data_IF_955091034911
#
_entry.id   IF_955091034911
#
_cell.length_a   1.000
_cell.length_b   1.000
_cell.length_c   1.000
_cell.angle_alpha   90.00
_cell.angle_beta   90.00
_cell.angle_gamma   90.00
#
_symmetry.space_group_name_H-M   'P 1'
#
loop_
_entity.id
_entity.type
_entity.pdbx_description
1 polymer ?
#
# COMPACT_ATOMS: atom_id res chain seq x y z
N UNK A 1 -1.72 33.85 -21.92
CA UNK A 1 -2.29 33.70 -20.16
C UNK A 1 -1.40 33.29 -18.94
N UNK A 2 -1.00 33.91 -18.12
CA UNK A 2 -0.65 33.18 -17.12
C UNK A 2 -1.47 32.07 -16.36
N UNK A 3 -1.17 31.13 -16.25
CA UNK A 3 -1.96 30.12 -15.37
C UNK A 3 -2.59 30.51 -14.05
N UNK A 4 -3.42 30.82 -13.73
CA UNK A 4 -4.23 30.95 -12.29
C UNK A 4 -3.47 30.17 -11.12
N UNK A 5 -3.08 30.21 -10.31
CA UNK A 5 -1.95 29.91 -9.08
C UNK A 5 -3.01 29.48 -8.11
N UNK A 6 -3.35 28.31 -8.10
CA UNK A 6 -4.27 27.39 -7.68
C UNK A 6 -3.86 27.59 -6.33
N UNK A 7 -4.55 28.41 -5.12
CA UNK A 7 -4.09 28.30 -3.81
C UNK A 7 -4.65 26.93 -3.09
N UNK A 8 -4.12 26.51 -2.27
CA UNK A 8 -4.85 25.01 -2.10
C UNK A 8 -4.55 25.48 -0.12
N UNK A 9 -6.03 25.56 0.33
CA UNK A 9 -6.37 26.01 1.91
C UNK A 9 -6.51 24.34 2.53
N UNK A 10 -6.34 24.79 4.10
CA UNK A 10 -5.94 23.10 5.03
C UNK A 10 -7.79 23.65 4.98
N UNK A 11 -8.31 22.59 5.68
CA UNK A 11 -9.99 22.18 7.04
C UNK A 11 -9.79 23.55 7.90
N UNK A 12 -8.32 23.59 8.45
CA UNK A 12 -7.96 24.42 9.53
C UNK A 12 -8.25 26.15 8.89
N UNK A 13 -8.17 26.37 8.09
CA UNK A 13 -7.66 27.59 7.61
C UNK A 13 -9.63 27.81 6.91
N UNK A 14 -10.39 26.67 6.24
CA UNK A 14 -11.72 26.28 5.96
C UNK A 14 -12.53 26.80 7.11
N UNK A 15 -12.30 26.30 7.97
CA UNK A 15 -12.80 26.43 9.43
C UNK A 15 -12.99 27.76 10.28
N UNK A 16 -12.01 28.16 10.19
CA UNK A 16 -11.79 30.05 10.45
C UNK A 16 -12.85 30.55 9.32
N UNK A 17 -12.35 29.98 8.35
CA UNK A 17 -13.24 31.24 7.20
C UNK A 17 -14.58 30.69 7.71
N UNK A 18 -15.01 29.76 7.68
CA UNK A 18 -16.85 29.52 7.61
C UNK A 18 -17.31 29.91 9.09
N UNK A 19 -16.70 29.67 10.37
CA UNK A 19 -16.95 30.48 11.81
C UNK A 19 -17.07 31.67 11.42
N UNK A 20 -16.22 32.73 10.81
CA UNK A 20 -15.99 33.88 10.71
C UNK A 20 -17.41 34.44 9.44
N UNK A 21 -17.51 33.92 8.80
CA UNK A 21 -18.42 34.10 7.78
C UNK A 21 -19.78 34.05 8.61
N UNK A 22 -20.12 33.05 9.30
CA UNK A 22 -21.49 33.23 9.99
C UNK A 22 -21.78 34.81 11.11
N UNK A 23 -20.83 34.71 11.50
CA UNK A 23 -20.93 36.16 12.62
C UNK A 23 -20.57 37.59 11.88
N UNK A 24 -20.33 37.03 10.43
CA UNK A 24 -19.51 38.82 10.06
C UNK A 24 -19.85 38.93 8.92
N UNK A 25 -20.33 37.74 8.01
CA UNK A 25 -20.11 37.61 6.55
C UNK A 25 -19.47 37.38 5.61
N UNK A 26 -20.04 36.54 4.24
CA UNK A 26 -18.74 36.00 3.31
C UNK A 26 -17.63 37.18 2.91
N UNK A 27 -18.54 38.42 2.41
CA UNK A 27 -17.44 39.79 2.71
C UNK A 27 -16.70 40.16 3.32
N UNK A 28 -17.08 40.61 4.57
CA UNK A 28 -15.94 40.49 5.68
C UNK A 28 -15.38 39.72 6.03
N UNK A 29 -15.05 38.38 6.12
CA UNK A 29 -14.48 37.30 6.18
C UNK A 29 -13.45 37.29 5.26
N UNK A 30 -13.48 37.59 4.15
CA UNK A 30 -12.44 37.61 2.41
C UNK A 30 -11.79 38.57 2.89
N UNK A 31 -11.97 39.55 3.05
CA UNK A 31 -11.03 41.24 3.61
C UNK A 31 -10.30 40.61 4.77
N UNK A 32 -10.82 40.21 6.31
CA UNK A 32 -10.19 39.94 6.99
C UNK A 32 -9.10 38.75 7.25
N UNK A 33 -9.35 37.81 6.48
CA UNK A 33 -8.63 36.57 6.13
C UNK A 33 -7.27 36.63 4.85
N UNK A 34 -7.96 37.44 4.11
CA UNK A 34 -7.16 38.33 2.67
C UNK A 34 -7.11 36.76 1.74
N UNK A 35 -8.36 35.97 1.89
CA UNK A 35 -8.46 34.98 0.84
C UNK A 35 -9.61 35.40 -0.18
N UNK A 36 -9.71 35.12 -1.34
CA UNK A 36 -10.25 34.85 -2.52
C UNK A 36 -11.82 34.51 -2.00
N UNK A 37 -13.06 36.15 -2.31
CA UNK A 37 -14.02 36.00 -1.96
C UNK A 37 -14.96 34.44 -2.50
N UNK A 38 -14.56 33.89 -3.63
CA UNK A 38 -15.16 32.75 -3.99
C UNK A 38 -14.96 31.97 -3.26
N UNK A 39 -13.38 31.68 -2.62
CA UNK A 39 -13.14 30.74 -2.04
C UNK A 39 -13.97 31.06 -0.62
N UNK A 40 -13.91 31.04 0.29
CA UNK A 40 -14.70 31.68 1.41
C UNK A 40 -16.67 31.51 1.12
N UNK A 41 -16.45 32.17 -0.32
CA UNK A 41 -18.52 31.87 -0.66
C UNK A 41 -18.26 29.96 -0.63
N UNK A 42 -17.34 29.96 -1.04
CA UNK A 42 -17.48 28.00 -1.57
C UNK A 42 -17.20 27.20 -0.67
N UNK A 43 -16.79 27.69 0.75
CA UNK A 43 -16.43 26.99 1.78
C UNK A 43 -18.00 27.24 2.90
N UNK A 44 -18.23 28.28 2.87
CA UNK A 44 -19.51 28.33 3.38
C UNK A 44 -21.02 27.90 2.91
N UNK A 45 -20.71 27.57 1.63
CA UNK A 45 -21.35 26.46 0.83
C UNK A 45 -21.41 25.23 1.12
N UNK A 46 -20.31 24.76 1.93
CA UNK A 46 -20.19 23.42 2.38
C UNK A 46 -19.87 23.59 4.00
N UNK A 47 -20.24 24.61 4.59
CA UNK A 47 -19.85 24.70 5.92
C UNK A 47 -20.52 23.73 7.01
N UNK A 48 -21.73 23.09 7.19
CA UNK A 48 -22.21 21.97 7.68
C UNK A 48 -20.92 21.02 7.72
N UNK A 49 -20.62 20.12 6.75
CA UNK A 49 -19.61 18.80 5.90
C UNK A 49 -18.07 19.65 7.00
N UNK A 50 -17.89 20.99 6.84
CA UNK A 50 -16.39 21.20 7.23
C UNK A 50 -16.33 20.98 8.52
N UNK A 51 -17.27 21.74 9.66
CA UNK A 51 -17.65 22.10 10.90
C UNK A 51 -17.72 20.36 11.66
N UNK A 52 -18.44 19.80 10.96
CA UNK A 52 -18.35 18.03 11.50
C UNK A 52 -16.90 17.21 11.25
N UNK A 53 -16.11 17.79 9.80
CA UNK A 53 -14.99 17.38 9.88
C UNK A 53 -14.25 16.79 11.22
N UNK A 54 -14.11 16.05 11.83
CA UNK A 54 -12.81 15.62 12.58
C UNK A 54 -11.91 14.43 12.36
N UNK A 55 -11.11 14.39 11.19
CA UNK A 55 -10.15 14.07 10.52
C UNK A 55 -9.08 15.03 10.71
N UNK A 56 -7.53 14.84 10.41
CA UNK A 56 -7.10 15.73 10.26
C UNK A 56 -6.81 17.21 9.55
N UNK A 57 -6.65 18.17 10.41
CA UNK A 57 -7.31 19.41 9.67
C UNK A 57 -5.96 20.19 9.37
N UNK A 58 -5.12 19.61 9.21
CA UNK A 58 -3.83 20.25 8.29
C UNK A 58 -4.26 18.97 6.51
N UNK A 59 -5.11 18.08 6.16
CA UNK A 59 -6.12 18.34 5.24
C UNK A 59 -6.49 19.20 4.27
N UNK A 60 -6.36 19.18 3.25
CA UNK A 60 -6.22 20.00 2.06
C UNK A 60 -8.38 20.00 1.39
N UNK A 61 -8.72 18.90 1.71
CA UNK A 61 -9.46 18.06 1.08
C UNK A 61 -10.64 17.36 2.63
N UNK A 62 -11.95 17.14 2.50
CA UNK A 62 -12.53 16.68 3.27
C UNK A 62 -12.81 15.17 3.55
N UNK A 63 -12.03 14.88 2.95
CA UNK A 63 -11.73 13.04 2.59
C UNK A 63 -12.80 12.40 1.92
N UNK A 64 -12.80 11.69 1.53
CA UNK A 64 -14.23 10.77 1.02
C UNK A 64 -14.68 11.40 -0.26
N UNK A 65 -14.02 12.63 -1.07
CA UNK A 65 -14.66 13.04 -2.15
C UNK A 65 -13.49 12.10 -3.24
N UNK A 66 -13.44 10.92 -3.07
CA UNK A 66 -13.05 9.73 -4.05
C UNK A 66 -14.29 9.32 -4.57
N UNK A 67 -13.77 9.47 -6.40
CA UNK A 67 -15.01 8.72 -7.08
C UNK A 67 -15.60 7.44 -6.58
N UNK A 68 -17.14 7.54 -6.84
CA UNK A 68 -17.89 6.56 -6.02
C UNK A 68 -17.41 4.91 -6.53
N UNK A 69 -17.94 3.75 -6.02
CA UNK A 69 -18.00 2.69 -6.68
C UNK A 69 -18.65 2.86 -7.61
N UNK A 70 -18.84 2.40 -8.53
CA UNK A 70 -19.73 2.25 -9.90
C UNK A 70 -20.13 0.98 -10.04
N UNK A 71 -19.55 -0.26 -9.28
CA UNK A 71 -19.89 -1.66 -10.17
C UNK A 71 -20.89 -2.31 -8.74
N UNK A 72 -21.87 -2.60 -8.96
CA UNK A 72 -23.27 -3.18 -8.33
C UNK A 72 -22.53 -3.90 -6.88
N UNK A 73 -21.98 -5.30 -7.43
CA UNK A 73 -22.13 -5.75 -6.52
C UNK A 73 -20.28 -6.30 -5.70
N UNK A 74 -20.18 -5.28 -5.60
CA UNK A 74 -18.40 -4.80 -4.88
C UNK A 74 -18.05 -5.73 -4.15
N UNK A 75 -19.00 -6.03 -3.20
CA UNK A 75 -18.65 -6.76 -1.87
C UNK A 75 -18.75 -8.44 -2.23
N UNK A 76 -19.53 -8.84 -2.80
CA UNK A 76 -19.12 -10.41 -3.84
C UNK A 76 -17.72 -10.53 -4.46
N UNK A 77 -17.23 -9.24 -4.80
CA UNK A 77 -15.98 -10.04 -5.31
C UNK A 77 -14.95 -9.59 -4.09
N UNK A 78 -15.29 -8.40 -3.55
CA UNK A 78 -14.42 -8.15 -2.51
C UNK A 78 -14.06 -9.79 -1.07
N UNK A 79 -15.26 -10.19 -1.01
CA UNK A 79 -15.35 -11.09 -0.37
C UNK A 79 -14.40 -12.25 -0.61
N UNK A 80 -15.05 -12.82 -2.21
CA UNK A 80 -13.89 -13.62 -2.85
C UNK A 80 -12.49 -13.86 -2.88
N UNK A 81 -12.12 -11.92 -3.14
CA UNK A 81 -10.76 -11.55 -2.70
C UNK A 81 -10.01 -11.88 -1.58
N UNK A 82 -10.77 -11.73 -0.22
CA UNK A 82 -10.26 -12.48 0.86
C UNK A 82 -10.23 -13.41 0.96
N UNK A 83 -11.32 -14.29 0.97
CA UNK A 83 -11.25 -15.92 0.81
C UNK A 83 -9.94 -16.57 -0.05
N UNK A 84 -9.69 -16.32 -1.06
CA UNK A 84 -8.67 -16.91 -1.78
C UNK A 84 -7.42 -16.40 -1.22
N UNK A 85 -7.36 -15.48 -0.86
CA UNK A 85 -5.98 -14.67 0.14
C UNK A 85 -5.73 -15.49 1.60
N UNK A 86 -7.22 -15.98 2.27
CA UNK A 86 -6.76 -16.49 3.07
C UNK A 86 -6.64 -17.80 2.79
N UNK A 87 -7.21 -18.51 2.43
CA UNK A 87 -6.33 -19.59 1.77
C UNK A 87 -4.60 -19.77 1.06
N UNK A 88 -4.55 -18.98 1.10
CA UNK A 88 -2.95 -18.85 0.62
C UNK A 88 -3.23 -18.23 -1.15
N UNK A 89 -3.68 -18.92 -1.94
CA UNK A 89 -4.23 -18.77 -3.33
C UNK A 89 -3.71 -17.76 -3.88
N UNK A 90 -3.32 -18.04 -5.38
CA UNK A 90 -2.60 -17.00 -5.96
C UNK A 90 -4.55 -16.17 -6.64
N UNK A 91 -4.13 -14.83 -6.47
CA UNK A 91 -5.39 -14.00 -6.42
C UNK A 91 -5.00 -13.51 -8.15
N UNK A 92 -5.30 -14.14 -9.24
CA UNK A 92 -4.97 -13.43 -10.15
C UNK A 92 -5.84 -12.42 -10.98
N UNK A 93 -5.47 -11.58 -12.05
CA UNK A 93 -6.11 -10.79 -12.36
C UNK A 93 -7.78 -11.08 -13.01
N UNK A 94 -6.71 -12.15 -13.79
CA UNK A 94 -8.15 -12.33 -14.67
C UNK A 94 -9.59 -13.35 -13.70
N UNK A 95 -9.08 -13.80 -12.47
CA UNK A 95 -9.95 -14.46 -11.89
C UNK A 95 -10.81 -13.32 -10.65
N UNK A 96 -10.22 -11.96 -10.50
CA UNK A 96 -11.62 -11.15 -10.42
C UNK A 96 -12.09 -10.41 -11.18
N UNK A 97 -11.74 -10.28 -12.86
CA UNK A 97 -12.73 -10.12 -13.99
C UNK A 97 -13.65 -11.39 -13.70
N UNK A 98 -13.46 -12.54 -13.71
CA UNK A 98 -14.06 -13.62 -14.09
C UNK A 98 -15.04 -13.81 -12.69
N UNK A 99 -14.71 -13.24 -11.82
CA UNK A 99 -15.81 -12.94 -10.68
C UNK A 99 -16.30 -11.62 -10.55
N UNK A 100 -16.30 -10.88 -10.97
CA UNK A 100 -16.99 -9.56 -11.70
C UNK A 100 -18.09 -9.94 -12.68
N UNK A 101 -17.74 -10.80 -13.71
CA UNK A 101 -18.72 -11.14 -14.99
C UNK A 101 -19.60 -12.03 -14.54
N UNK A 102 -19.06 -13.16 -13.00
CA UNK A 102 -20.08 -14.24 -12.56
C UNK A 102 -21.13 -13.15 -11.41
N UNK A 103 -20.84 -12.63 -11.10
CA UNK A 103 -21.93 -11.43 -10.52
C UNK A 103 -22.67 -10.56 -10.68
N UNK A 104 -22.05 -9.88 -12.19
CA UNK A 104 -23.45 -8.90 -12.66
C UNK A 104 -22.84 -8.96 -14.38
N UNK A 105 -22.84 -9.97 -14.95
CA UNK A 105 -23.15 -10.60 -16.06
C UNK A 105 -23.24 -9.36 -16.87
N UNK A 106 -24.59 -8.64 -16.76
CA UNK A 106 -25.40 -7.80 -17.54
C UNK A 106 -24.55 -6.25 -17.35
N UNK A 107 -24.08 -6.63 -16.59
CA UNK A 107 -23.67 -4.91 -16.24
C UNK A 107 -22.62 -4.78 -16.68
N UNK A 108 -21.49 -5.35 -16.44
CA UNK A 108 -20.24 -5.92 -16.70
C UNK A 108 -20.42 -5.45 -18.93
N UNK A 109 -21.43 -6.61 -19.18
CA UNK A 109 -21.24 -6.15 -20.90
C UNK A 109 -22.00 -4.71 -21.31
N UNK A 110 -22.70 -3.99 -20.51
CA UNK A 110 -23.11 -2.80 -20.63
C UNK A 110 -21.93 -1.84 -20.88
N UNK A 111 -21.13 -2.08 -19.43
CA UNK A 111 -20.37 -0.93 -19.06
C UNK A 111 -19.27 -1.51 -20.14
N UNK A 112 -18.60 -2.49 -20.48
CA UNK A 112 -18.00 -2.53 -21.76
C UNK A 112 -18.72 -2.08 -23.02
N UNK A 113 -19.44 -2.15 -23.02
CA UNK A 113 -20.36 -1.31 -24.72
C UNK A 113 -20.68 -0.24 -24.27
N UNK A 114 -20.61 0.49 -23.14
CA UNK A 114 -21.06 1.85 -23.32
C UNK A 114 -18.97 2.92 -22.93
N UNK A 115 -18.53 2.19 -23.36
CA UNK A 115 -16.89 3.11 -23.53
C UNK A 115 -16.08 2.90 -24.43
N UNK A 116 -15.38 3.26 -25.33
CA UNK A 116 -14.35 3.12 -26.15
C UNK A 116 -13.58 2.09 -25.84
N UNK A 117 -12.96 1.79 -25.25
CA UNK A 117 -11.68 0.73 -24.66
C UNK A 117 -12.37 0.03 -23.70
N UNK A 118 -13.93 -0.59 -23.53
CA UNK A 118 -14.55 -1.12 -22.71
C UNK A 118 -13.86 -2.11 -21.92
N UNK A 119 -12.88 -3.22 -22.41
CA UNK A 119 -12.34 -3.87 -21.76
C UNK A 119 -10.82 -3.45 -21.16
N UNK A 120 -10.07 -2.40 -21.51
CA UNK A 120 -9.17 -1.93 -20.85
C UNK A 120 -9.72 -0.67 -19.49
N UNK A 121 -11.14 -0.36 -19.63
CA UNK A 121 -12.02 0.31 -19.11
C UNK A 121 -12.33 -0.72 -17.43
N UNK A 122 -12.72 -1.01 -17.91
CA UNK A 122 -12.93 -2.63 -16.72
C UNK A 122 -11.40 -3.21 -16.24
N UNK A 123 -10.77 -3.21 -17.03
CA UNK A 123 -9.25 -3.71 -15.88
C UNK A 123 -9.12 -2.40 -15.42
N UNK A 124 -9.06 -1.22 -15.75
CA UNK A 124 -8.53 0.77 -14.44
C UNK A 124 -9.88 0.17 -13.27
N UNK A 125 -11.44 -0.48 -13.82
CA UNK A 125 -12.39 -0.29 -12.85
C UNK A 125 -11.40 -1.64 -11.68
N UNK A 126 -11.27 -2.70 -12.12
CA UNK A 126 -10.54 -3.71 -11.02
C UNK A 126 -9.71 -3.28 -10.25
N UNK A 127 -8.68 -2.58 -11.00
CA UNK A 127 -7.74 -1.67 -10.15
C UNK A 127 -7.78 -1.15 -9.32
N UNK A 128 -8.92 0.11 -9.17
CA UNK A 128 -9.24 0.64 -8.74
C UNK A 128 -10.14 -0.18 -7.62
N UNK A 129 -10.61 -1.28 -7.67
CA UNK A 129 -11.45 -1.63 -6.29
C UNK A 129 -10.50 -2.32 -5.59
N UNK A 130 -9.84 -2.79 -6.29
CA UNK A 130 -8.51 -3.62 -5.59
C UNK A 130 -7.56 -2.40 -4.91
N UNK A 131 -7.71 -1.55 -5.27
CA UNK A 131 -6.66 -0.46 -4.30
C UNK A 131 -7.30 0.21 -3.03
N UNK A 132 -8.62 0.71 -3.68
CA UNK A 132 -9.59 0.79 -2.56
C UNK A 132 -9.36 -0.19 -1.31
N UNK A 133 -10.04 -1.35 -1.71
CA UNK A 133 -9.85 -2.43 -0.54
C UNK A 133 -8.61 -2.45 0.17
N UNK A 134 -7.32 -2.20 -0.17
CA UNK A 134 -6.14 -2.45 0.47
C UNK A 134 -5.28 -3.45 -0.46
N UNK A 135 -5.62 -4.05 -1.36
CA UNK A 135 -4.74 -4.77 -2.23
C UNK A 135 -4.06 -4.35 -3.24
N UNK A 136 -2.76 -4.92 -3.49
CA UNK A 136 -1.92 -3.97 -3.92
C UNK A 136 -1.51 -5.52 -4.65
N UNK A 137 -0.65 -5.19 -6.04
CA UNK A 137 -0.47 -5.93 -6.63
C UNK A 137 1.19 -6.31 -6.11
N UNK A 138 1.69 -7.76 -5.93
CA UNK A 138 3.12 -8.00 -5.24
C UNK A 138 3.66 -9.23 -6.03
N UNK A 139 4.57 -9.38 -5.66
CA UNK A 139 5.29 -10.63 -6.20
C UNK A 139 5.02 -11.80 -5.89
N UNK A 140 4.87 -12.70 -6.43
CA UNK A 140 4.06 -13.83 -5.80
C UNK A 140 5.17 -14.73 -5.50
N UNK A 141 5.63 -14.79 -3.86
CA UNK A 141 6.80 -15.67 -3.29
C UNK A 141 6.41 -16.90 -2.87
N UNK A 142 7.06 -17.79 -3.00
CA UNK A 142 6.96 -19.34 -2.74
C UNK A 142 6.98 -19.73 -1.30
N UNK A 143 6.01 -20.01 -0.45
CA UNK A 143 6.14 -20.39 1.02
C UNK A 143 6.19 -22.06 1.20
N UNK A 144 7.24 -22.49 2.13
CA UNK A 144 7.67 -24.34 2.02
C UNK A 144 6.38 -24.83 3.09
N UNK A 145 5.74 -23.80 3.77
CA UNK A 145 4.61 -24.20 4.68
C UNK A 145 3.69 -23.00 4.88
N UNK A 146 2.30 -23.64 5.26
CA UNK A 146 1.59 -22.43 5.16
C UNK A 146 1.52 -21.66 6.49
N UNK A 147 1.54 -20.45 6.86
CA UNK A 147 0.97 -19.27 7.95
C UNK A 147 0.61 -20.07 9.12
N UNK A 148 -0.39 -20.58 9.01
CA UNK A 148 -0.87 -21.66 10.02
C UNK A 148 -0.32 -22.53 10.46
N UNK A 149 0.53 -23.64 9.58
CA UNK A 149 1.76 -24.24 10.00
C UNK A 149 2.50 -23.76 10.84
N UNK A 150 3.03 -22.96 10.45
CA UNK A 150 4.21 -22.01 11.27
C UNK A 150 3.89 -21.25 12.32
N UNK A 151 2.76 -20.73 12.20
CA UNK A 151 2.03 -20.08 13.75
C UNK A 151 1.82 -21.52 14.61
N UNK A 152 1.65 -22.40 14.50
CA UNK A 152 1.80 -23.93 15.57
C UNK A 152 3.26 -24.40 15.81
N UNK A 153 3.63 -24.55 14.71
CA UNK A 153 4.95 -24.91 15.24
C UNK A 153 6.08 -23.86 16.04
N UNK A 154 5.88 -22.43 15.35
CA UNK A 154 6.29 -21.47 16.34
C UNK A 154 5.72 -21.41 17.94
N UNK A 155 4.78 -21.92 18.26
CA UNK A 155 3.55 -22.22 19.16
C UNK A 155 4.35 -23.18 20.07
N UNK A 156 4.39 -24.54 19.30
CA UNK A 156 5.08 -25.75 20.21
C UNK A 156 6.12 -25.39 20.54
N UNK A 157 7.18 -24.55 19.46
CA UNK A 157 8.59 -24.75 19.66
C UNK A 157 8.44 -23.94 20.76
N UNK A 158 7.69 -22.39 21.05
CA UNK A 158 8.01 -21.73 22.06
C UNK A 158 7.42 -22.66 23.67
N UNK A 159 6.51 -23.37 23.66
CA UNK A 159 6.06 -24.17 24.70
C UNK A 159 6.99 -25.35 25.39
N UNK A 160 7.42 -25.76 24.41
CA UNK A 160 8.74 -27.19 24.76
C UNK A 160 10.10 -26.10 24.83
N UNK A 161 10.22 -24.89 24.29
CA UNK A 161 11.80 -24.23 24.65
C UNK A 161 11.52 -23.40 26.13
N UNK A 162 10.76 -23.46 26.83
CA UNK A 162 10.57 -22.20 27.57
C UNK A 162 10.35 -23.34 28.75
N UNK A 163 9.31 -24.44 28.79
CA UNK A 163 9.25 -25.64 29.36
C UNK A 163 10.42 -26.31 29.92
N UNK A 164 11.90 -26.42 28.57
CA UNK A 164 12.53 -27.03 29.23
C UNK A 164 13.94 -26.18 30.26
N UNK A 165 13.63 -24.49 29.53
CA UNK A 165 15.00 -23.70 29.76
C UNK A 165 14.37 -22.61 30.65
N UNK A 166 13.35 -22.80 31.03
CA UNK A 166 12.83 -21.54 32.09
C UNK A 166 13.83 -21.30 33.40
N UNK A 167 14.51 -21.65 33.61
CA UNK A 167 15.46 -21.55 34.22
C UNK A 167 16.47 -20.85 34.68
N UNK A 168 16.94 -20.35 32.90
CA UNK A 168 17.89 -19.86 32.44
C UNK A 168 17.47 -18.13 32.52
N UNK A 169 17.98 -17.70 33.20
CA UNK A 169 18.10 -15.85 33.02
C UNK A 169 17.98 -15.42 31.52
N UNK A 170 17.29 -14.37 31.28
CA UNK A 170 17.14 -13.62 29.63
C UNK A 170 18.77 -13.46 29.31
N UNK A 171 19.82 -13.31 30.37
CA UNK A 171 21.37 -12.92 29.80
C UNK A 171 22.07 -14.56 29.68
N UNK A 172 21.21 -15.54 29.41
CA UNK A 172 21.63 -17.07 29.19
C UNK A 172 21.69 -17.24 28.25
N UNK A 173 20.80 -16.51 27.44
CA UNK A 173 20.49 -17.25 25.91
C UNK A 173 21.10 -16.47 24.95
N UNK A 174 21.73 -17.27 23.88
CA UNK A 174 22.47 -16.72 22.92
C UNK A 174 21.68 -17.04 22.06
N UNK A 175 21.25 -16.03 20.88
CA UNK A 175 21.00 -16.34 19.45
C UNK A 175 21.78 -16.79 18.37
N UNK A 176 22.09 -17.39 17.58
CA UNK A 176 22.98 -17.57 16.79
C UNK A 176 22.59 -17.84 15.48
N UNK A 177 23.23 -17.34 14.29
CA UNK A 177 22.56 -17.22 12.85
C UNK A 177 23.20 -16.93 11.95
N UNK A 178 22.65 -17.75 10.73
CA UNK A 178 23.93 -17.78 9.68
C UNK A 178 22.99 -17.07 8.33
N UNK A 179 23.62 -15.74 7.82
CA UNK A 179 23.50 -15.22 7.00
C UNK A 179 24.45 -14.92 5.66
N UNK A 180 23.75 -15.24 4.81
CA UNK A 180 25.12 -15.70 3.83
C UNK A 180 24.83 -13.86 3.06
N UNK A 181 26.13 -13.75 2.96
CA UNK A 181 26.62 -12.05 2.14
C UNK A 181 26.70 -12.05 0.61
N UNK A 182 25.78 -11.73 -0.03
CA UNK A 182 26.31 -11.81 -1.55
C UNK A 182 26.83 -10.09 -2.12
N UNK A 183 28.12 -10.47 -2.59
CA UNK A 183 28.80 -9.59 -2.81
C UNK A 183 28.06 -8.43 -4.04
N UNK A 184 27.76 -8.76 -4.84
CA UNK A 184 27.26 -8.05 -5.35
C UNK A 184 26.16 -8.81 -5.76
N UNK A 185 24.29 -7.44 -5.59
CA UNK A 185 23.42 -7.71 -6.22
C UNK A 185 23.41 -7.28 -7.79
N UNK A 186 23.07 -8.64 -8.82
CA UNK A 186 23.49 -8.14 -10.38
C UNK A 186 22.11 -7.32 -10.35
N UNK A 187 22.53 -6.33 -11.33
CA UNK A 187 21.87 -5.02 -11.51
C UNK A 187 20.82 -5.10 -11.78
N UNK A 188 19.89 -5.02 -11.07
CA UNK A 188 18.21 -5.09 -11.18
C UNK A 188 18.11 -4.37 -12.63
N UNK A 189 18.45 -3.21 -12.77
CA UNK A 189 18.27 -2.57 -14.38
C UNK A 189 20.17 -2.09 -14.65
N UNK A 190 19.67 -2.22 -16.11
CA UNK A 190 20.68 -1.57 -17.19
C UNK A 190 20.22 -0.09 -17.61
N UNK A 191 20.91 0.90 -18.19
CA UNK A 191 20.67 1.72 -18.70
C UNK A 191 20.55 1.56 -20.67
N UNK A 192 19.75 1.70 -20.97
CA UNK A 192 19.12 1.57 -22.29
C UNK A 192 19.59 2.68 -23.31
N UNK A 193 19.67 2.78 -24.26
CA UNK A 193 19.97 3.41 -25.33
C UNK A 193 18.30 3.83 -25.84
N UNK A 194 17.67 4.88 -25.63
CA UNK A 194 16.13 5.22 -26.08
C UNK A 194 16.73 4.73 -27.54
N UNK A 195 15.34 4.17 -28.30
CA UNK A 195 15.04 4.24 -29.71
C UNK A 195 15.48 2.86 -30.04
N UNK A 196 16.50 1.92 -29.28
CA UNK A 196 16.81 0.44 -29.92
C UNK A 196 15.93 -0.47 -29.55
N UNK A 197 16.08 -1.52 -30.77
CA UNK A 197 14.88 -2.59 -30.68
C UNK A 197 16.10 -3.70 -29.95
N UNK A 198 16.97 -3.54 -30.24
CA UNK A 198 17.72 -4.65 -29.14
C UNK A 198 17.48 -4.45 -27.89
N UNK A 199 17.31 -5.95 -27.12
CA UNK A 199 17.41 -5.61 -25.36
C UNK A 199 18.80 -5.38 -24.86
N UNK A 200 19.12 -5.05 -23.80
CA UNK A 200 20.34 -4.59 -22.98
C UNK A 200 20.91 -6.29 -22.85
N UNK A 201 21.46 -7.11 -24.21
CA UNK A 201 22.04 -8.07 -23.88
C UNK A 201 23.67 -7.59 -23.42
N UNK A 202 24.16 -8.34 -21.92
CA UNK A 202 25.19 -8.37 -21.26
C UNK A 202 25.81 -9.40 -21.67
N UNK A 203 26.98 -10.06 -22.25
CA UNK A 203 27.65 -11.36 -22.29
C UNK A 203 28.76 -11.68 -21.07
N UNK A 204 28.21 -12.58 -20.17
CA UNK A 204 29.00 -13.47 -19.63
C UNK A 204 28.44 -12.82 -18.40
N UNK A 205 26.49 -12.38 -18.18
CA UNK A 205 26.01 -11.74 -16.86
C UNK A 205 27.01 -13.00 -15.90
N UNK A 206 26.87 -12.95 -14.78
CA UNK A 206 27.06 -13.65 -13.94
C UNK A 206 25.89 -13.52 -13.03
N UNK A 207 24.65 -13.95 -12.79
CA UNK A 207 23.70 -13.97 -11.66
C UNK A 207 24.32 -14.28 -10.37
N UNK A 208 25.58 -14.81 -10.57
CA UNK A 208 25.45 -15.33 -9.06
C UNK A 208 27.49 -14.93 -8.85
N UNK A 209 27.65 -13.68 -8.02
CA UNK A 209 28.44 -13.42 -7.39
C UNK A 209 28.81 -13.91 -6.00
N UNK A 210 29.90 -14.06 -6.18
CA UNK A 210 30.82 -14.76 -4.54
C UNK A 210 29.78 -14.41 -3.62
N UNK A 211 29.72 -15.74 -2.78
CA UNK A 211 28.85 -15.45 -1.84
C UNK A 211 29.78 -15.93 -0.56
N UNK A 212 30.10 -14.73 0.88
CA UNK A 212 30.36 -14.64 1.84
C UNK A 212 29.53 -15.76 3.09
N UNK A 213 29.76 -16.43 3.90
CA UNK A 213 28.75 -16.84 5.00
C UNK A 213 29.49 -16.10 6.06
N UNK A 214 28.39 -15.81 6.69
CA UNK A 214 28.91 -14.72 8.17
C UNK A 214 27.67 -15.73 9.27
N UNK A 215 28.32 -16.00 10.17
CA UNK A 215 27.84 -16.51 11.55
C UNK A 215 27.76 -15.05 12.65
N UNK A 216 26.85 -14.91 12.76
CA UNK A 216 26.21 -13.78 14.09
C UNK A 216 25.33 -14.42 15.37
N UNK A 217 26.47 -13.99 16.47
CA UNK A 217 26.17 -14.47 18.16
C UNK A 217 25.39 -13.25 18.96
N UNK A 218 24.52 -13.30 18.79
CA UNK A 218 23.62 -11.81 19.77
C UNK A 218 22.84 -12.46 21.26
N UNK A 219 23.31 -11.65 22.41
CA UNK A 219 22.85 -12.07 23.58
C UNK A 219 21.63 -11.04 23.68
N UNK A 220 20.67 -11.84 24.46
CA UNK A 220 19.01 -11.17 24.70
C UNK A 220 19.34 -9.94 25.16
N UNK A 221 20.43 -9.50 25.90
CA UNK A 221 21.02 -8.12 26.81
C UNK A 221 21.36 -6.99 25.40
N UNK A 222 21.86 -7.40 24.47
CA UNK A 222 22.35 -6.56 23.14
C UNK A 222 23.74 -6.23 22.90
N UNK A 223 24.26 -7.69 23.76
CA UNK A 223 25.46 -7.61 23.78
C UNK A 223 25.74 -8.49 22.41
N UNK A 224 26.83 -8.32 21.83
CA UNK A 224 27.57 -8.58 20.34
C UNK A 224 29.10 -9.21 20.43
N UNK A 225 28.50 -10.76 19.93
CA UNK A 225 29.92 -11.31 20.48
C UNK A 225 30.70 -11.31 18.47
N UNK A 226 32.11 -11.54 18.83
CA UNK A 226 32.90 -11.71 17.97
C UNK A 226 32.32 -11.89 16.41
N UNK A 227 32.50 -11.77 15.21
CA UNK A 227 31.75 -12.11 14.27
C UNK A 227 32.65 -13.68 13.70
N UNK A 228 32.45 -14.36 13.60
CA UNK A 228 33.98 -15.29 12.69
C UNK A 228 33.14 -15.49 11.27
N UNK A 229 33.86 -14.51 10.06
CA UNK A 229 33.78 -14.81 8.39
C UNK A 229 34.71 -15.78 8.10
N UNK A 230 33.74 -16.94 7.85
CA UNK A 230 34.40 -17.85 6.71
C UNK A 230 34.53 -17.74 5.41
N UNK A 231 35.55 -17.89 4.73
CA UNK A 231 35.28 -17.66 3.09
C UNK A 231 35.36 -19.32 2.13
N UNK A 232 33.97 -19.35 1.51
CA UNK A 232 34.04 -20.42 1.27
C UNK A 232 34.08 -20.64 -0.45
#
# INVERSE_FOLDING_TARGET
>A
MPRRKQNSYTVKEKQVGVLLARDVGVEKTARVLGYPRGSVFTWNKQAESLLDFRGPKTSKTLKGQGRKEIFPSVYAVFTFMKDVRRDEKVLSTNAIIDRMCAEDPEWVTEYIASRKCGVLALERLRQRLANRHGFSSQKPQGAKKSLEELQMVRAEFALSFWSQYAEYQSGGILNVDETGINFDMPPLRAWVLKGRKDPAHIIGLKKHTGRMTAVLTTRADVHRYANHLMLA
#
